data_IF_515761446259
#
_entry.id   IF_515761446259
#
_cell.length_a   1.000
_cell.length_b   1.000
_cell.length_c   1.000
_cell.angle_alpha   90.00
_cell.angle_beta   90.00
_cell.angle_gamma   90.00
#
_symmetry.space_group_name_H-M   'P 1'
#
loop_
_entity.id
_entity.type
_entity.pdbx_description
1 polymer ?
#
# COMPACT_ATOMS: atom_id res chain seq x y z
N UNK A 1 23.08 26.41 -7.30
CA UNK A 1 21.79 26.24 -7.21
C UNK A 1 21.24 27.43 -6.14
N UNK A 2 20.04 27.86 -6.89
CA UNK A 2 19.37 28.67 -5.80
C UNK A 2 18.78 27.52 -5.06
N UNK A 3 17.80 28.30 -3.99
CA UNK A 3 17.12 28.11 -2.98
C UNK A 3 16.25 26.58 -3.12
N UNK A 4 15.74 27.14 -4.04
CA UNK A 4 14.11 26.69 -5.16
C UNK A 4 14.90 25.36 -5.99
N UNK A 5 16.08 25.30 -6.40
CA UNK A 5 16.62 23.92 -7.15
C UNK A 5 16.65 22.73 -6.07
N UNK A 6 16.86 23.30 -5.07
CA UNK A 6 17.56 22.23 -4.24
C UNK A 6 16.73 21.87 -3.54
N UNK A 7 15.57 22.73 -3.29
CA UNK A 7 14.25 21.93 -2.42
C UNK A 7 13.51 20.80 -3.15
N UNK A 8 13.26 21.48 -5.13
CA UNK A 8 12.87 20.52 -5.67
C UNK A 8 13.31 19.38 -6.14
N UNK A 9 15.03 19.10 -5.82
CA UNK A 9 15.36 17.68 -5.98
C UNK A 9 15.77 17.03 -5.14
N UNK A 10 15.40 17.61 -3.79
CA UNK A 10 15.35 16.62 -2.39
C UNK A 10 13.61 16.03 -2.06
N UNK A 11 13.01 17.16 -2.94
CA UNK A 11 11.16 16.68 -3.01
C UNK A 11 11.33 15.23 -3.83
N UNK A 12 12.08 15.52 -4.94
CA UNK A 12 12.03 14.42 -6.57
C UNK A 12 12.77 13.23 -5.59
N UNK A 13 13.72 13.37 -5.08
CA UNK A 13 14.59 12.60 -4.33
C UNK A 13 13.73 11.40 -3.38
N UNK A 14 12.92 12.31 -2.34
CA UNK A 14 11.74 11.62 -1.88
C UNK A 14 11.10 10.55 -2.60
N UNK A 15 10.87 10.54 -3.72
CA UNK A 15 10.14 9.58 -4.78
C UNK A 15 10.68 8.23 -4.29
N UNK A 16 11.87 8.40 -4.29
CA UNK A 16 13.00 6.69 -3.93
C UNK A 16 12.32 6.32 -2.52
N UNK A 17 11.71 7.03 -1.53
CA UNK A 17 11.61 6.70 -0.28
C UNK A 17 10.39 5.71 -0.09
N UNK A 18 9.48 6.31 -0.90
CA UNK A 18 7.89 5.59 -1.10
C UNK A 18 8.62 4.17 -1.44
N UNK A 19 9.46 3.34 -2.22
CA UNK A 19 9.77 2.44 -2.37
C UNK A 19 9.05 1.26 -1.28
N UNK A 20 9.73 1.41 -0.23
CA UNK A 20 9.67 0.26 0.67
C UNK A 20 8.55 0.25 1.79
N UNK A 21 7.65 1.36 1.28
CA UNK A 21 6.01 1.17 1.49
C UNK A 21 5.06 0.78 0.54
N UNK A 22 5.44 0.55 -0.55
CA UNK A 22 4.94 -0.27 -1.24
C UNK A 22 5.66 -1.97 -1.34
N UNK A 23 7.13 -2.31 -1.10
CA UNK A 23 7.41 -3.42 -1.32
C UNK A 23 6.86 -3.94 0.46
N UNK A 24 6.41 -3.24 1.26
CA UNK A 24 6.24 -4.10 2.16
C UNK A 24 4.69 -4.58 2.50
N UNK A 25 3.99 -3.67 1.37
CA UNK A 25 2.36 -3.81 0.92
C UNK A 25 2.31 -5.59 -0.15
N UNK A 26 3.73 -4.98 -0.95
CA UNK A 26 3.47 -6.31 -1.70
C UNK A 26 3.56 -7.35 -1.13
N UNK A 27 4.49 -7.21 -0.15
CA UNK A 27 4.83 -8.70 0.95
C UNK A 27 4.27 -9.67 1.05
N UNK A 28 2.84 -8.35 2.02
CA UNK A 28 1.19 -9.41 2.71
C UNK A 28 0.57 -10.28 1.52
N UNK A 29 0.58 -9.36 0.14
CA UNK A 29 0.19 -10.23 -1.17
C UNK A 29 0.66 -11.31 -1.67
N UNK A 30 2.07 -11.34 -1.41
CA UNK A 30 3.07 -12.07 -2.66
C UNK A 30 3.01 -13.51 -1.67
N UNK A 31 2.42 -14.30 -3.04
CA UNK A 31 2.42 -15.79 -2.43
C UNK A 31 3.66 -16.56 -2.40
N UNK A 32 3.79 -16.88 -1.11
CA UNK A 32 4.95 -18.13 -1.07
C UNK A 32 4.76 -19.36 -1.07
N UNK A 33 4.79 -20.28 -1.73
CA UNK A 33 4.65 -21.91 -1.42
C UNK A 33 4.89 -22.16 0.02
N UNK A 34 4.30 -22.88 0.54
CA UNK A 34 4.05 -23.05 1.93
C UNK A 34 3.30 -23.98 2.34
N UNK A 35 3.59 -25.55 1.82
CA UNK A 35 2.98 -27.08 1.51
C UNK A 35 2.22 -27.16 2.67
N UNK A 36 2.66 -26.88 3.95
CA UNK A 36 1.67 -27.32 5.02
C UNK A 36 0.92 -26.35 5.47
N UNK A 37 0.81 -25.01 5.07
CA UNK A 37 -0.15 -23.93 4.89
C UNK A 37 -1.31 -24.33 3.88
N UNK A 38 -0.47 -24.53 2.72
CA UNK A 38 -1.32 -24.82 1.96
C UNK A 38 -2.71 -26.20 1.60
N UNK A 39 -1.84 -27.05 2.30
CA UNK A 39 -2.52 -28.02 2.02
C UNK A 39 -3.98 -27.72 2.78
N UNK A 40 -3.39 -27.16 4.26
CA UNK A 40 -4.37 -26.63 4.80
C UNK A 40 -5.64 -25.61 4.53
N UNK A 41 -5.26 -24.92 3.98
CA UNK A 41 -6.09 -23.84 2.92
C UNK A 41 -7.12 -24.26 1.92
N UNK A 42 -6.14 -25.11 1.08
CA UNK A 42 -6.87 -26.06 -0.07
C UNK A 42 -8.01 -27.20 0.84
N UNK A 43 -7.83 -27.81 1.98
CA UNK A 43 -9.25 -28.54 2.78
C UNK A 43 -9.79 -27.44 3.36
N UNK A 44 -9.75 -26.22 4.05
CA UNK A 44 -10.29 -25.23 4.23
C UNK A 44 -11.17 -24.96 2.73
N UNK A 45 -10.79 -24.53 1.87
CA UNK A 45 -11.52 -24.39 0.60
C UNK A 45 -12.44 -25.37 -0.18
N UNK A 46 -12.20 -26.65 0.20
CA UNK A 46 -13.19 -27.83 -0.10
C UNK A 46 -14.49 -27.64 1.01
N UNK A 47 -14.00 -27.19 2.17
CA UNK A 47 -15.37 -27.64 3.03
C UNK A 47 -16.18 -26.76 3.03
N UNK A 48 -16.01 -25.44 2.54
CA UNK A 48 -16.82 -24.31 1.94
C UNK A 48 -17.21 -23.90 0.59
N UNK A 49 -16.38 -25.34 -0.34
CA UNK A 49 -17.01 -24.90 -1.45
C UNK A 49 -18.47 -25.71 -1.83
N UNK A 50 -18.91 -25.37 -3.14
CA UNK A 50 -20.20 -25.97 -3.49
C UNK A 50 -20.04 -27.40 -4.29
N UNK A 51 -20.13 -28.57 -4.49
CA UNK A 51 -20.15 -29.84 -4.46
C UNK A 51 -19.50 -29.43 -5.82
N UNK A 52 -19.69 -29.04 -6.95
CA UNK A 52 -19.41 -28.63 -8.45
C UNK A 52 -17.96 -27.97 -8.41
N UNK A 53 -17.84 -27.71 -7.36
CA UNK A 53 -16.19 -26.79 -7.47
C UNK A 53 -15.49 -27.85 -6.60
N UNK A 54 -15.76 -28.99 -5.66
CA UNK A 54 -14.59 -29.87 -5.22
C UNK A 54 -13.67 -30.56 -5.52
N UNK A 55 -14.08 -30.81 -7.05
CA UNK A 55 -13.65 -32.27 -7.65
C UNK A 55 -11.74 -31.52 -8.58
N UNK A 56 -11.86 -30.23 -8.72
CA UNK A 56 -10.92 -29.24 -8.96
C UNK A 56 -9.81 -29.14 -7.86
N UNK A 57 -10.91 -28.57 -6.52
CA UNK A 57 -9.89 -27.98 -5.28
C UNK A 57 -9.30 -29.16 -4.85
N UNK A 58 -9.65 -30.72 -5.30
CA UNK A 58 -9.21 -31.92 -4.53
C UNK A 58 -7.89 -32.38 -5.52
N UNK A 59 -8.01 -32.07 -6.96
CA UNK A 59 -6.73 -32.27 -8.07
C UNK A 59 -5.77 -31.45 -7.19
N UNK A 60 -6.03 -30.25 -6.84
CA UNK A 60 -4.83 -28.94 -6.77
C UNK A 60 -4.53 -29.76 -5.23
N UNK A 61 -5.03 -30.06 -4.46
CA UNK A 61 -4.52 -30.89 -3.00
C UNK A 61 -4.01 -31.76 -3.19
N UNK A 62 -3.94 -33.00 -3.82
CA UNK A 62 -3.42 -33.62 -4.96
C UNK A 62 -1.99 -33.50 -5.08
N UNK A 63 -2.07 -32.43 -6.03
CA UNK A 63 -0.87 -32.25 -6.69
C UNK A 63 0.25 -30.94 -5.49
N UNK A 64 -0.36 -30.53 -4.72
CA UNK A 64 0.30 -30.11 -3.32
C UNK A 64 0.36 -31.42 -2.45
N UNK A 65 -0.07 -32.44 -2.03
CA UNK A 65 0.72 -33.52 -1.50
C UNK A 65 1.70 -34.19 -2.48
N UNK A 66 1.56 -34.03 -3.44
CA UNK A 66 2.83 -35.16 -3.99
C UNK A 66 3.98 -34.03 -4.55
N UNK A 67 3.89 -32.54 -4.00
CA UNK A 67 5.13 -32.00 -4.18
C UNK A 67 4.86 -31.32 -5.99
N UNK A 68 3.97 -31.60 -6.79
CA UNK A 68 3.79 -30.78 -8.28
C UNK A 68 3.42 -29.67 -8.25
N UNK A 69 3.25 -29.15 -9.42
CA UNK A 69 3.23 -27.63 -9.27
C UNK A 69 1.61 -27.76 -9.27
N UNK A 70 1.25 -26.08 -8.42
CA UNK A 70 -0.31 -26.05 -8.13
C UNK A 70 -0.54 -24.68 -7.74
N UNK A 71 -1.50 -24.14 -8.28
CA UNK A 71 -2.33 -22.94 -8.08
C UNK A 71 -2.07 -22.00 -6.54
N UNK A 72 -1.93 -21.40 -6.04
CA UNK A 72 -2.05 -20.30 -5.03
C UNK A 72 -3.39 -20.04 -4.44
N UNK A 73 -3.47 -21.16 -3.04
CA UNK A 73 -4.70 -21.48 -2.40
C UNK A 73 -4.97 -20.32 -1.80
N UNK A 74 -4.57 -19.11 -2.21
CA UNK A 74 -5.23 -17.83 -1.22
C UNK A 74 -5.28 -16.99 -2.39
N UNK A 75 -5.38 -17.28 -3.76
CA UNK A 75 -6.04 -16.44 -4.51
C UNK A 75 -7.23 -16.37 -4.24
N UNK A 76 -7.52 -14.75 -4.34
CA UNK A 76 -9.08 -14.04 -4.31
C UNK A 76 -9.23 -14.10 -2.61
N UNK A 77 -8.06 -14.64 -1.77
CA UNK A 77 -8.49 -13.90 -0.28
C UNK A 77 -8.03 -12.64 0.37
N UNK A 78 -6.62 -12.17 -0.73
CA UNK A 78 -6.37 -10.76 -0.51
C UNK A 78 -7.75 -9.62 -0.67
N UNK A 79 -7.29 -8.85 0.61
CA UNK A 79 -8.20 -7.68 0.60
C UNK A 79 -7.67 -6.67 -0.68
N UNK A 80 -7.04 -6.40 -1.11
CA UNK A 80 -6.28 -5.62 -2.00
C UNK A 80 -5.04 -6.22 -3.06
N UNK A 81 -4.92 -5.25 -3.78
CA UNK A 81 -4.39 -6.45 -5.45
C UNK A 81 -2.98 -5.61 -5.53
N UNK A 82 -2.31 -5.96 -6.71
CA UNK A 82 -0.73 -5.66 -6.80
C UNK A 82 -1.29 -3.53 -7.34
N UNK A 83 -2.37 -4.04 -7.97
CA UNK A 83 -2.77 -2.55 -8.95
C UNK A 83 -3.17 -1.44 -7.48
N UNK A 84 -4.10 -2.03 -6.71
CA UNK A 84 -4.70 -0.99 -5.40
C UNK A 84 -2.71 -0.32 -4.63
N UNK A 85 -1.64 -1.34 -4.73
CA UNK A 85 -0.37 -0.92 -4.65
C UNK A 85 -0.05 -0.11 -5.46
N UNK A 86 -0.08 -0.21 -6.62
CA UNK A 86 0.52 1.13 -7.88
C UNK A 86 -0.47 1.80 -7.42
N UNK A 87 -1.87 2.58 -7.19
CA UNK A 87 -2.76 3.40 -7.01
C UNK A 87 -1.72 4.24 -5.95
N UNK A 88 -1.66 3.38 -4.29
CA UNK A 88 -0.99 3.92 -3.54
C UNK A 88 0.24 4.56 -3.83
N UNK A 89 1.33 3.94 -5.03
CA UNK A 89 2.45 4.46 -5.38
C UNK A 89 2.20 5.97 -6.50
N UNK A 90 1.30 6.04 -7.55
CA UNK A 90 0.56 7.34 -8.06
C UNK A 90 0.44 8.22 -7.16
N UNK A 91 -0.63 8.17 -5.85
CA UNK A 91 -0.81 8.89 -4.75
C UNK A 91 -0.17 9.70 -4.46
N UNK A 92 1.27 9.19 -4.07
CA UNK A 92 2.45 9.15 -3.48
C UNK A 92 3.26 10.27 -4.29
N UNK A 93 3.02 9.86 -5.68
CA UNK A 93 4.07 10.57 -6.57
C UNK A 93 3.40 12.22 -6.79
N UNK A 94 1.68 11.88 -7.23
CA UNK A 94 1.38 13.10 -6.99
C UNK A 94 1.27 14.05 -6.22
N UNK A 95 1.45 13.63 -4.69
CA UNK A 95 1.51 14.48 -4.22
C UNK A 95 3.27 15.33 -3.63
N UNK A 96 3.95 14.40 -4.19
CA UNK A 96 5.18 14.92 -4.16
C UNK A 96 5.40 16.00 -5.41
N UNK A 97 4.43 15.73 -6.61
CA UNK A 97 4.57 17.21 -7.87
C UNK A 97 3.56 17.78 -7.57
N UNK A 98 2.19 17.59 -6.52
CA UNK A 98 1.88 19.13 -5.77
C UNK A 98 2.28 19.53 -4.94
N UNK A 99 3.32 18.92 -3.69
CA UNK A 99 4.36 20.20 -2.84
C UNK A 99 5.47 20.49 -4.39
N UNK A 100 5.68 20.27 -5.10
CA UNK A 100 6.96 21.19 -5.61
C UNK A 100 6.22 22.04 -6.36
N UNK A 101 4.77 21.83 -7.05
CA UNK A 101 4.07 23.35 -7.09
C UNK A 101 3.54 24.32 -6.51
N UNK A 102 3.77 23.58 -5.45
CA UNK A 102 3.11 24.29 -3.96
C UNK A 102 3.87 25.44 -3.21
N UNK A 103 5.79 24.90 -3.48
CA UNK A 103 6.72 25.51 -2.79
C UNK A 103 6.47 26.86 -2.41
N UNK A 104 6.56 27.41 -0.95
CA UNK A 104 6.77 28.23 -0.46
C UNK A 104 5.30 28.91 -0.18
N UNK A 105 3.95 28.32 -0.12
CA UNK A 105 2.74 28.46 0.24
C UNK A 105 2.53 28.03 1.35
N UNK A 106 2.72 27.78 2.66
CA UNK A 106 2.07 27.20 3.32
C UNK A 106 0.66 26.98 3.59
N UNK A 107 -0.69 27.12 3.29
CA UNK A 107 -1.93 27.08 2.61
C UNK A 107 -1.95 26.13 1.75
N UNK A 108 -1.50 26.43 0.34
CA UNK A 108 -1.12 25.39 -0.20
C UNK A 108 -1.02 24.22 -0.09
N UNK A 109 0.15 23.97 0.63
CA UNK A 109 0.82 22.68 0.64
C UNK A 109 0.33 22.04 1.91
N UNK A 110 -0.47 22.61 2.91
CA UNK A 110 -1.39 21.53 3.85
C UNK A 110 -2.78 21.15 3.18
N UNK A 111 -3.16 21.74 2.13
CA UNK A 111 -3.92 21.12 1.00
C UNK A 111 -3.40 20.09 0.27
N UNK A 112 -2.34 20.04 0.09
CA UNK A 112 -1.75 18.66 -0.73
C UNK A 112 -1.85 17.86 -0.05
N UNK A 113 -1.51 17.51 1.58
CA UNK A 113 -1.54 16.60 2.41
C UNK A 113 -3.10 16.41 2.97
N UNK A 114 -3.84 17.74 3.03
CA UNK A 114 -5.39 16.86 3.18
C UNK A 114 -6.00 16.04 1.95
N UNK A 115 -5.59 16.87 0.66
CA UNK A 115 -5.85 15.39 -0.33
C UNK A 115 -5.62 14.33 -0.47
N UNK A 116 -3.85 14.18 -0.38
CA UNK A 116 -3.48 12.98 -0.42
C UNK A 116 -4.44 11.90 0.39
N UNK A 117 -3.97 12.46 2.49
CA UNK A 117 -4.75 11.90 2.66
C UNK A 117 -6.50 11.20 2.52
N UNK A 118 -6.53 12.16 2.01
CA UNK A 118 -8.50 11.98 1.27
C UNK A 118 -8.42 10.98 0.16
N UNK A 119 -7.31 10.83 -0.55
CA UNK A 119 -6.86 9.96 -1.66
C UNK A 119 -6.37 8.24 -0.57
N UNK A 120 -5.84 8.13 0.13
CA UNK A 120 -5.66 7.18 0.38
C UNK A 120 -6.61 6.70 1.48
N UNK A 121 -7.38 7.58 2.30
CA UNK A 121 -8.57 6.99 2.47
C UNK A 121 -9.39 6.46 2.11
N UNK A 122 -9.99 6.81 0.77
CA UNK A 122 -10.51 6.28 -0.24
C UNK A 122 -10.29 4.81 -0.87
N UNK A 123 -8.66 4.77 -1.13
CA UNK A 123 -8.23 3.54 -1.02
C UNK A 123 -8.28 2.85 -0.47
N UNK A 124 -7.50 2.68 0.87
CA UNK A 124 -8.25 2.16 2.08
C UNK A 124 -9.59 1.14 2.27
N UNK A 125 -10.35 2.00 2.31
CA UNK A 125 -11.94 1.68 2.01
C UNK A 125 -12.42 1.44 1.36
N UNK A 126 -11.79 0.76 -0.09
CA UNK A 126 -11.94 0.24 -1.71
C UNK A 126 -11.01 -1.20 -0.58
N UNK A 127 -10.29 -1.04 -0.35
CA UNK A 127 -9.39 -2.53 0.65
C UNK A 127 -10.18 -2.92 1.50
N UNK A 128 -11.15 -2.60 1.65
CA UNK A 128 -11.93 -3.10 2.93
C UNK A 128 -11.23 -2.52 4.23
N UNK A 129 -10.67 -1.65 4.21
CA UNK A 129 -9.67 -1.13 5.77
C UNK A 129 -8.28 -2.01 5.95
N UNK A 130 -7.71 -3.21 4.49
CA UNK A 130 -6.70 -3.95 5.06
C UNK A 130 -5.12 -3.32 4.21
N UNK A 131 -5.35 -2.26 3.41
CA UNK A 131 -3.88 -1.60 2.75
C UNK A 131 -3.32 -0.98 4.01
N UNK A 132 -4.02 -0.32 4.83
CA UNK A 132 -3.08 -0.18 6.17
C UNK A 132 -3.66 -0.20 7.36
N UNK A 133 -2.19 -1.34 8.11
CA UNK A 133 -2.05 -1.60 8.94
C UNK A 133 -1.13 -0.62 10.23
N UNK A 134 -0.95 -0.86 11.82
CA UNK A 134 0.04 -0.31 12.31
C UNK A 134 0.82 0.41 11.59
N UNK A 135 1.95 -0.25 11.25
CA UNK A 135 3.28 0.17 10.90
C UNK A 135 3.10 0.68 9.44
N UNK A 136 2.32 0.44 8.52
CA UNK A 136 2.09 1.06 7.60
C UNK A 136 1.59 2.46 7.41
N UNK A 137 1.12 2.98 8.78
CA UNK A 137 0.56 3.66 9.08
C UNK A 137 1.83 5.02 9.45
N UNK A 138 2.06 4.38 10.59
CA UNK A 138 3.67 5.56 10.84
C UNK A 138 4.87 5.37 9.64
N UNK A 139 4.92 4.39 8.78
CA UNK A 139 5.78 4.39 7.15
C UNK A 139 5.08 5.94 6.62
N UNK A 140 3.91 5.75 6.20
CA UNK A 140 3.33 6.85 5.27
C UNK A 140 2.91 8.20 5.81
N UNK A 141 2.74 8.24 7.39
CA UNK A 141 2.86 9.38 7.92
C UNK A 141 4.21 10.60 8.01
N UNK A 142 5.30 9.35 8.36
CA UNK A 142 6.64 9.88 7.82
C UNK A 142 7.37 10.18 6.87
N UNK A 143 6.46 9.62 5.74
CA UNK A 143 6.63 9.73 4.30
C UNK A 143 6.07 11.58 4.02
N UNK A 144 4.72 11.71 4.46
CA UNK A 144 4.06 12.87 4.27
C UNK A 144 4.32 13.84 5.30
N UNK A 145 4.92 13.90 6.26
CA UNK A 145 5.06 15.15 7.15
C UNK A 145 6.96 15.11 6.60
N UNK A 146 7.85 14.29 6.03
CA UNK A 146 8.31 14.80 6.25
C UNK A 146 8.97 15.55 4.66
N UNK A 147 7.66 15.60 3.51
CA UNK A 147 7.68 15.96 2.24
C UNK A 147 7.51 17.53 2.37
N UNK A 148 6.70 17.51 3.13
CA UNK A 148 5.47 18.75 3.60
C UNK A 148 6.37 19.76 4.18
N UNK A 149 7.79 19.47 5.21
CA UNK A 149 8.39 20.21 6.01
C UNK A 149 9.78 20.11 4.78
N UNK A 150 9.89 19.74 4.24
CA UNK A 150 10.96 20.26 2.75
C UNK A 150 10.32 20.78 2.06
N UNK A 151 8.87 21.11 1.83
CA UNK A 151 7.91 22.08 1.10
C UNK A 151 7.92 23.47 1.51
N UNK A 152 8.35 23.34 3.31
CA UNK A 152 8.26 24.36 3.71
C UNK A 152 6.85 24.81 4.99
N UNK A 153 6.74 23.57 5.07
CA UNK A 153 5.74 23.77 6.44
C UNK A 153 6.18 23.35 7.51
N UNK A 154 5.86 23.84 9.06
CA UNK A 154 6.54 23.55 9.91
C UNK A 154 6.27 22.18 10.40
N UNK A 155 8.02 21.82 11.17
CA UNK A 155 8.22 20.04 12.10
C UNK A 155 6.73 20.10 13.32
N UNK A 156 6.03 20.85 13.62
CA UNK A 156 5.56 20.76 14.96
C UNK A 156 4.61 20.19 15.55
N UNK A 157 4.07 19.67 14.34
CA UNK A 157 2.50 18.29 14.12
C UNK A 157 2.83 17.93 13.14
N UNK A 158 1.76 16.34 13.57
CA UNK A 158 1.92 15.31 12.26
C UNK A 158 0.44 15.88 11.49
N UNK A 159 0.59 16.36 10.31
CA UNK A 159 -0.52 17.37 9.56
C UNK A 159 -1.21 16.50 8.96
N UNK A 160 -0.77 15.26 9.17
CA UNK A 160 -1.97 14.17 8.31
C UNK A 160 -3.18 13.51 9.52
N UNK A 161 -2.61 13.71 10.89
CA UNK A 161 -3.90 13.57 11.97
C UNK A 161 -4.92 13.93 12.33
N UNK A 162 -5.15 14.80 11.72
CA UNK A 162 -7.36 15.20 11.76
C UNK A 162 -7.39 14.90 10.33
N UNK A 163 -6.72 14.50 9.51
CA UNK A 163 -7.71 13.82 8.31
C UNK A 163 -7.89 12.40 8.28
N UNK A 164 -7.05 11.38 8.67
CA UNK A 164 -7.03 10.14 8.45
C UNK A 164 -8.25 9.37 9.32
N UNK A 165 -7.89 8.03 8.57
CA UNK A 165 -9.46 7.36 8.86
C UNK A 165 -8.68 6.31 9.27
N UNK A 166 -7.41 6.27 9.23
CA UNK A 166 -6.51 4.43 9.58
C UNK A 166 -5.04 5.10 10.78
#
# INVERSE_FOLDING_TARGET
MKKGEKIMDRLQNQKENKAGILEDMLTFIRYTPNREADILAFMEKYQKAEHEKRPVILEHLRCCIDGKEYPNPYTGSYHYTPEDVSLMGTILDEYIDDLIAAEGDPAAISECVRDTVLKINALNEECGRYLIDTWRRERICSFINSAAEVAGLSQEKDHTQQHRMW
#
